data_IF_277530954038
#
_entry.id   IF_277530954038
#
_cell.length_a   1.000
_cell.length_b   1.000
_cell.length_c   1.000
_cell.angle_alpha   90.00
_cell.angle_beta   90.00
_cell.angle_gamma   90.00
#
_symmetry.space_group_name_H-M   'P 1'
#
loop_
_entity.id
_entity.type
_entity.pdbx_description
1 polymer ?
#
# COMPACT_ATOMS: atom_id res chain seq x y z
N UNK A 1 7.84 -13.92 9.32
CA UNK A 1 7.99 -12.47 10.53
C UNK A 1 7.15 -11.39 9.58
N UNK A 2 6.15 -11.30 10.50
CA UNK A 2 4.74 -10.03 10.27
C UNK A 2 5.08 -8.98 9.62
N UNK A 3 4.48 -9.05 8.06
CA UNK A 3 5.21 -7.84 7.45
C UNK A 3 3.84 -6.56 8.29
N UNK A 4 4.79 -5.75 8.31
CA UNK A 4 4.18 -4.33 8.97
C UNK A 4 3.98 -2.97 8.31
N UNK A 5 2.80 -2.44 8.91
CA UNK A 5 2.30 -0.99 8.91
C UNK A 5 3.91 -0.44 8.19
N UNK A 6 5.14 -0.11 8.76
CA UNK A 6 6.53 0.50 8.26
C UNK A 6 7.12 -0.32 7.31
N UNK A 7 6.33 -1.61 7.10
CA UNK A 7 7.71 -2.25 5.83
C UNK A 7 6.59 -2.02 4.33
N UNK A 8 5.00 -1.73 4.70
CA UNK A 8 4.25 -1.28 3.83
C UNK A 8 4.72 0.37 3.04
N UNK A 9 4.54 0.85 3.95
CA UNK A 9 5.18 2.34 3.94
C UNK A 9 6.50 2.51 3.32
N UNK A 10 7.10 1.49 3.66
CA UNK A 10 9.14 1.67 2.60
C UNK A 10 8.65 1.28 1.69
N UNK A 11 7.93 0.26 1.26
CA UNK A 11 7.53 -0.40 -0.10
C UNK A 11 6.77 0.55 -0.89
N UNK A 12 5.58 1.09 -0.62
CA UNK A 12 4.93 2.00 -1.23
C UNK A 12 5.97 3.19 -1.83
N UNK A 13 6.44 3.85 -0.74
CA UNK A 13 7.26 5.18 -0.99
C UNK A 13 8.50 4.61 -2.11
N UNK A 14 8.87 4.00 -1.88
CA UNK A 14 9.95 3.17 -3.11
C UNK A 14 8.78 2.62 -4.80
N UNK A 15 7.86 2.62 -4.81
CA UNK A 15 7.13 2.58 -6.09
C UNK A 15 6.17 3.84 -6.59
N UNK A 16 6.14 4.76 -5.44
CA UNK A 16 6.09 6.48 -5.37
C UNK A 16 7.08 7.33 -6.17
N UNK A 17 8.17 6.84 -5.32
CA UNK A 17 9.98 7.46 -6.04
C UNK A 17 9.87 7.24 -7.66
N UNK A 18 9.81 5.73 -7.58
CA UNK A 18 9.52 5.49 -9.63
C UNK A 18 8.54 5.92 -10.30
N UNK A 19 8.34 7.08 -10.07
CA UNK A 19 6.74 7.34 -10.31
C UNK A 19 5.65 7.19 -10.33
N UNK A 20 4.50 8.15 -10.35
CA UNK A 20 3.15 7.20 -10.27
C UNK A 20 2.77 6.93 -11.55
N UNK A 21 2.37 5.31 -11.84
CA UNK A 21 1.72 4.78 -12.16
C UNK A 21 0.96 3.87 -11.47
N UNK A 22 -0.49 3.85 -11.90
CA UNK A 22 -1.55 3.31 -10.91
C UNK A 22 -1.52 1.67 -11.44
N UNK A 23 -1.49 1.47 -12.51
CA UNK A 23 -0.92 -0.27 -12.86
C UNK A 23 -0.65 -0.92 -12.26
N UNK A 24 0.76 -0.03 -12.42
CA UNK A 24 2.36 -0.91 -11.75
C UNK A 24 2.14 -0.61 -10.47
N UNK A 25 1.58 0.22 -9.67
CA UNK A 25 1.15 0.32 -7.94
C UNK A 25 -0.06 -0.82 -7.61
N UNK A 26 -1.26 -0.82 -8.11
CA UNK A 26 -2.23 -1.99 -7.96
C UNK A 26 -1.48 -3.08 -8.38
N UNK A 27 -0.66 -3.47 -8.94
CA UNK A 27 -0.06 -4.30 -9.80
C UNK A 27 0.49 -5.09 -8.31
N UNK A 28 1.27 -4.19 -7.87
CA UNK A 28 2.59 -4.37 -6.99
C UNK A 28 1.91 -4.72 -5.46
N UNK A 29 1.11 -3.74 -4.98
CA UNK A 29 -0.06 -4.35 -4.23
C UNK A 29 -0.89 -5.59 -4.16
N UNK A 30 -1.26 -6.02 -4.81
CA UNK A 30 -1.88 -7.42 -5.22
C UNK A 30 -0.81 -8.47 -4.95
N UNK A 31 0.38 -8.67 -5.25
CA UNK A 31 1.52 -9.89 -5.08
C UNK A 31 2.08 -9.18 -3.89
N UNK A 32 1.77 -8.38 -3.40
CA UNK A 32 2.35 -7.82 -1.75
C UNK A 32 1.50 -9.24 -1.19
N UNK A 33 -0.08 -8.76 -1.09
CA UNK A 33 -1.29 -9.46 -0.81
C UNK A 33 -1.07 -10.74 -1.08
N UNK A 34 -0.91 -11.68 -2.02
CA UNK A 34 -0.58 -12.84 -2.30
C UNK A 34 0.83 -13.66 -1.78
N UNK A 35 1.90 -12.60 -1.86
CA UNK A 35 3.06 -13.24 -1.00
C UNK A 35 2.48 -13.09 0.49
N UNK A 36 2.60 -12.43 1.01
CA UNK A 36 2.68 -11.97 2.28
C UNK A 36 1.35 -12.36 3.03
N UNK A 37 0.45 -12.69 2.59
CA UNK A 37 -1.20 -13.72 3.46
C UNK A 37 -1.08 -14.31 4.54
N UNK A 38 -0.16 -14.43 4.70
CA UNK A 38 -0.06 -15.14 5.87
C UNK A 38 0.68 -14.69 7.22
N UNK A 39 1.55 -13.66 6.75
CA UNK A 39 2.30 -11.98 7.85
C UNK A 39 1.64 -11.02 7.84
N UNK A 40 0.45 -10.98 7.05
CA UNK A 40 -0.01 -9.80 7.14
C UNK A 40 -1.17 -9.79 8.21
N UNK A 41 -1.51 -8.94 9.42
CA UNK A 41 -2.98 -8.63 9.88
C UNK A 41 -4.44 -8.20 9.19
N UNK A 42 -5.51 -8.22 9.46
CA UNK A 42 -6.61 -7.89 8.90
C UNK A 42 -6.36 -6.85 8.57
N UNK A 43 -6.11 -5.63 9.33
CA UNK A 43 -6.04 -4.13 9.02
C UNK A 43 -4.95 -3.52 7.80
N UNK A 44 -3.85 -4.15 8.31
CA UNK A 44 -2.93 -3.97 6.85
C UNK A 44 -3.29 -4.36 5.69
N UNK A 45 -3.50 -5.89 5.93
CA UNK A 45 -4.45 -6.19 4.50
C UNK A 45 -5.52 -5.88 3.66
N UNK A 46 -6.66 -4.94 4.55
CA UNK A 46 -7.39 -3.80 3.66
C UNK A 46 -6.75 -2.84 3.07
N UNK A 47 -5.66 -2.38 3.92
CA UNK A 47 -4.53 -1.42 2.99
C UNK A 47 -4.11 -1.81 1.82
N UNK A 48 -3.80 -2.53 1.54
CA UNK A 48 -2.95 -3.65 0.83
C UNK A 48 -4.14 -3.62 -0.26
N UNK A 49 -5.54 -4.46 -0.18
CA UNK A 49 -6.16 -4.61 -0.84
C UNK A 49 -6.84 -3.52 -1.12
N UNK A 50 -7.03 -1.94 -0.80
CA UNK A 50 -8.01 -0.64 -1.44
C UNK A 50 -6.69 -0.04 -2.07
N UNK A 51 -5.34 -0.52 -2.12
CA UNK A 51 -4.18 0.04 -3.22
C UNK A 51 -4.23 -0.80 -4.23
N UNK A 52 -4.52 -1.94 -4.51
CA UNK A 52 -4.51 -2.89 -4.97
C UNK A 52 -5.85 -2.59 -6.33
N UNK A 53 -6.93 -2.34 -5.53
CA UNK A 53 -8.03 -2.14 -6.35
C UNK A 53 -8.47 -0.60 -6.65
N UNK A 54 -7.00 -0.19 -6.80
CA UNK A 54 -7.03 1.42 -7.52
C UNK A 54 -6.75 1.43 -8.86
N UNK A 55 -7.03 0.40 -9.47
CA UNK A 55 -6.72 0.52 -10.95
C UNK A 55 -8.52 0.20 -11.55
N UNK A 56 -9.58 -0.49 -10.56
CA UNK A 56 -10.74 -0.74 -10.65
C UNK A 56 -11.79 -0.37 -11.07
N UNK A 57 -11.54 0.76 -10.86
CA UNK A 57 -12.15 2.18 -10.94
C UNK A 57 -12.64 3.38 -10.17
N UNK A 58 -12.64 4.84 -10.69
CA UNK A 58 -12.87 6.22 -9.97
C UNK A 58 -13.04 6.70 -8.43
N UNK A 59 -14.16 5.09 -7.65
CA UNK A 59 -14.47 5.14 -6.44
C UNK A 59 -13.34 4.59 -5.50
N UNK A 60 -12.10 4.20 -6.01
CA UNK A 60 -11.22 3.65 -5.70
C UNK A 60 -9.88 3.97 -5.83
N UNK A 61 -10.13 4.96 -6.89
CA UNK A 61 -8.33 6.10 -7.35
C UNK A 61 -8.18 6.40 -6.04
N UNK A 62 -6.88 6.18 -5.93
CA UNK A 62 -6.16 7.45 -5.07
C UNK A 62 -5.49 8.35 -5.46
N UNK A 63 -5.30 10.02 -5.63
CA UNK A 63 -4.27 10.59 -6.17
C UNK A 63 -2.51 10.52 -5.61
N UNK A 64 -1.95 10.57 -6.45
CA UNK A 64 -0.64 10.96 -5.85
C UNK A 64 -0.44 11.45 -4.61
N UNK A 65 -1.07 12.05 -4.23
CA UNK A 65 -1.05 13.02 -3.01
C UNK A 65 -1.91 11.88 -1.99
N UNK A 66 -3.02 11.46 -2.00
CA UNK A 66 -3.38 10.72 -1.22
C UNK A 66 -2.65 9.36 -0.76
N UNK A 67 -1.82 8.89 -1.97
CA UNK A 67 -0.44 7.81 -1.57
C UNK A 67 0.37 7.93 -1.00
N UNK A 68 0.98 9.62 -0.98
CA UNK A 68 1.38 10.17 -0.09
C UNK A 68 1.41 10.07 1.34
N UNK A 69 0.06 10.66 1.61
CA UNK A 69 -0.27 10.88 2.99
C UNK A 69 -0.76 9.91 3.54
N UNK A 70 -1.13 8.67 2.62
CA UNK A 70 -1.16 7.15 3.36
C UNK A 70 0.07 6.60 3.62
N UNK A 71 1.58 7.32 3.16
CA UNK A 71 2.40 6.36 3.47
C UNK A 71 3.14 6.94 4.89
N UNK A 72 2.92 8.31 4.94
CA UNK A 72 3.15 9.14 6.27
C UNK A 72 2.64 8.41 7.45
N UNK A 73 0.92 8.37 7.28
CA UNK A 73 0.09 7.76 7.81
C UNK A 73 0.63 6.41 8.40
N UNK A 74 0.57 5.70 7.64
CA UNK A 74 1.52 4.33 8.12
C UNK A 74 3.41 4.08 8.80
N UNK A 75 3.48 5.12 8.32
CA UNK A 75 5.15 5.80 9.29
C UNK A 75 5.02 6.47 10.72
N UNK A 76 3.92 7.07 10.83
CA UNK A 76 3.63 7.27 12.31
C UNK A 76 2.82 6.77 12.89
N UNK A 77 1.77 5.94 12.48
CA UNK A 77 1.43 4.64 13.33
C UNK A 77 2.37 3.75 13.72
N UNK A 78 3.57 4.24 13.81
CA UNK A 78 4.78 3.45 15.03
C UNK A 78 5.19 4.07 16.27
N UNK A 79 4.66 5.19 16.66
CA UNK A 79 5.15 5.07 18.00
C UNK A 79 4.29 4.32 19.29
N UNK A 80 5.44 3.16 19.56
CA UNK A 80 5.61 2.64 20.35
C UNK A 80 4.69 2.94 21.77
#
# INVERSE_FOLDING_TARGET
>A
MKYTKKQLANDLMLQLRAGFDIERICQWAYLIGIDRHRDIDPELGKIIEQVAMMGEGYQFEFSEQELWDLVHELSEDCVD
#
